data_IF_784993506179
#
_entry.id   IF_784993506179
#
_cell.length_a   1.000
_cell.length_b   1.000
_cell.length_c   1.000
_cell.angle_alpha   90.00
_cell.angle_beta   90.00
_cell.angle_gamma   90.00
#
_symmetry.space_group_name_H-M   'P 1'
#
loop_
_entity.id
_entity.type
_entity.pdbx_description
1 polymer ?
#
# COMPACT_ATOMS: atom_id res chain seq x y z
N UNK A 1 -1.07 12.69 12.50
CA UNK A 1 -2.20 12.83 12.67
C UNK A 1 -3.24 14.42 12.53
N UNK A 2 -4.31 14.48 11.68
CA UNK A 2 -4.49 15.30 11.20
C UNK A 2 -5.76 15.77 12.04
N UNK A 3 -5.78 17.15 12.20
CA UNK A 3 -6.32 17.80 12.99
C UNK A 3 -7.96 18.20 12.56
N UNK A 4 -8.99 17.23 13.65
CA UNK A 4 -10.87 17.02 13.24
C UNK A 4 -11.33 17.02 14.36
N UNK A 5 -12.46 17.92 14.68
CA UNK A 5 -12.96 17.70 15.75
C UNK A 5 -14.73 17.34 15.29
N UNK A 6 -14.94 16.66 14.12
CA UNK A 6 -16.45 16.58 13.92
C UNK A 6 -16.51 14.96 14.12
N UNK A 7 -17.82 14.49 14.06
CA UNK A 7 -18.08 13.35 14.56
C UNK A 7 -17.79 12.07 13.57
N UNK A 8 -16.90 11.11 13.93
CA UNK A 8 -16.26 10.28 12.58
C UNK A 8 -16.15 9.19 13.87
N UNK A 9 -16.24 7.45 12.90
CA UNK A 9 -15.31 6.44 14.01
C UNK A 9 -13.96 6.30 14.17
N UNK A 10 -13.44 6.75 12.74
CA UNK A 10 -11.50 7.25 13.41
C UNK A 10 -11.29 8.33 13.69
N UNK A 11 -12.09 8.93 14.16
CA UNK A 11 -11.50 10.27 14.71
C UNK A 11 -11.13 9.77 16.58
N UNK A 12 -9.56 9.72 17.05
CA UNK A 12 -8.35 9.19 17.78
C UNK A 12 -8.38 10.62 19.02
N UNK A 13 -8.33 10.71 20.00
CA UNK A 13 -8.12 11.82 21.12
C UNK A 13 -6.71 10.86 21.42
N UNK A 14 -5.47 11.74 21.07
CA UNK A 14 -4.13 12.00 21.44
C UNK A 14 -3.63 13.26 22.19
N UNK A 15 -3.96 12.85 23.78
CA UNK A 15 -3.67 13.80 24.52
C UNK A 15 -2.10 14.58 25.13
N UNK A 16 -1.07 13.48 24.31
CA UNK A 16 0.08 13.86 24.50
C UNK A 16 0.78 14.78 22.90
N UNK A 17 -0.19 15.00 22.13
CA UNK A 17 0.20 16.05 20.76
C UNK A 17 0.04 17.23 21.37
N UNK A 18 0.62 18.41 20.95
CA UNK A 18 0.58 19.57 21.88
C UNK A 18 -0.18 20.59 20.55
N UNK A 19 0.06 19.50 19.29
CA UNK A 19 -1.21 20.34 18.26
C UNK A 19 -2.12 19.37 17.74
N UNK A 20 -3.15 19.61 17.30
CA UNK A 20 -4.72 18.80 16.95
C UNK A 20 -4.84 18.06 17.88
N UNK A 21 -5.05 17.63 18.96
CA UNK A 21 -5.27 16.78 19.47
C UNK A 21 -6.69 15.22 19.27
N UNK A 22 -7.39 16.04 18.49
CA UNK A 22 -8.32 15.21 17.86
C UNK A 22 -8.49 15.01 16.16
N UNK A 23 -8.46 13.97 15.74
CA UNK A 23 -8.62 13.75 14.54
C UNK A 23 -8.56 12.02 14.01
N UNK A 24 -8.47 11.56 12.81
CA UNK A 24 -7.73 10.49 12.48
C UNK A 24 -6.25 10.64 12.38
N UNK A 25 -5.50 9.50 12.28
CA UNK A 25 -4.45 8.97 12.57
C UNK A 25 -3.91 8.12 11.29
N UNK A 26 -2.58 8.71 11.02
CA UNK A 26 -1.45 8.10 9.43
C UNK A 26 -1.06 7.64 10.45
N UNK A 27 -0.17 6.25 10.02
CA UNK A 27 0.82 5.61 10.27
C UNK A 27 1.70 6.21 9.06
N UNK A 28 2.65 6.24 9.10
CA UNK A 28 3.92 7.15 8.26
C UNK A 28 5.31 6.22 8.13
N UNK A 29 5.72 5.97 6.76
CA UNK A 29 6.76 5.31 6.85
C UNK A 29 7.89 6.21 6.19
N UNK A 30 8.63 6.77 6.69
CA UNK A 30 9.53 7.83 6.10
C UNK A 30 11.12 8.13 5.97
N UNK A 31 11.81 8.48 5.42
CA UNK A 31 13.20 8.38 5.18
C UNK A 31 13.30 9.20 6.34
N UNK A 32 14.67 8.80 6.99
CA UNK A 32 15.03 9.33 8.33
C UNK A 32 16.20 10.68 8.21
N UNK A 33 16.86 10.96 7.29
CA UNK A 33 17.62 11.93 6.58
C UNK A 33 16.65 13.22 6.26
N UNK A 34 16.00 12.72 5.06
CA UNK A 34 15.28 14.03 4.31
C UNK A 34 13.98 14.17 5.12
N UNK A 35 13.44 13.10 5.49
CA UNK A 35 11.53 13.26 5.82
C UNK A 35 10.68 12.54 4.57
N UNK A 36 11.38 12.38 3.87
CA UNK A 36 10.43 11.82 2.77
C UNK A 36 9.69 10.87 3.15
N UNK A 37 8.08 11.27 2.60
CA UNK A 37 7.35 10.37 2.96
C UNK A 37 6.47 9.09 2.01
N UNK A 38 7.06 7.86 2.52
CA UNK A 38 7.20 6.86 1.33
C UNK A 38 5.84 6.03 1.48
N UNK A 39 5.22 5.55 2.47
CA UNK A 39 3.91 4.98 3.00
C UNK A 39 2.92 5.70 3.41
N UNK A 40 1.51 5.83 3.51
CA UNK A 40 0.69 6.56 3.84
C UNK A 40 -0.19 5.48 4.99
N UNK A 41 -0.22 4.86 5.77
CA UNK A 41 -1.78 3.79 6.38
C UNK A 41 -2.63 4.44 7.17
N UNK A 42 -3.85 4.60 6.83
CA UNK A 42 -4.84 5.16 7.51
C UNK A 42 -5.05 4.23 8.87
N UNK A 43 -5.15 4.71 10.13
CA UNK A 43 -5.44 3.65 11.06
C UNK A 43 -7.35 3.56 10.97
N UNK A 44 -7.71 2.59 10.91
CA UNK A 44 -8.87 2.61 10.82
C UNK A 44 -9.62 1.86 11.78
N UNK A 45 -8.80 1.77 12.96
CA UNK A 45 -9.86 1.39 14.19
C UNK A 45 -9.19 -0.14 14.43
N UNK A 46 -10.75 -0.80 15.62
CA UNK A 46 -10.32 -2.78 16.05
C UNK A 46 -11.10 -2.81 15.19
N UNK A 47 -10.63 -3.45 13.44
CA UNK A 47 -11.83 -3.91 12.78
C UNK A 47 -10.98 -4.75 12.08
N UNK A 48 -9.77 -4.91 11.39
CA UNK A 48 -9.28 -6.10 10.51
C UNK A 48 -8.78 -7.02 11.68
N UNK A 49 -8.83 -8.44 10.10
CA UNK A 49 -7.92 -9.54 10.85
C UNK A 49 -6.34 -9.69 11.58
N UNK A 50 -6.28 -9.90 12.82
CA UNK A 50 -5.15 -9.29 13.26
C UNK A 50 -4.72 -10.72 13.55
N UNK A 51 -3.35 -10.80 13.40
CA UNK A 51 -2.24 -11.90 13.44
C UNK A 51 -2.22 -11.95 15.03
N UNK A 52 -1.97 -13.41 15.23
CA UNK A 52 -1.29 -13.97 16.39
C UNK A 52 -0.38 -12.96 16.73
N UNK A 53 -0.02 -12.01 16.46
CA UNK A 53 1.53 -11.38 16.60
C UNK A 53 1.26 -9.87 17.23
N UNK A 54 -0.13 -9.54 16.81
CA UNK A 54 -0.99 -8.24 17.26
C UNK A 54 -0.59 -7.30 16.19
N UNK A 55 -1.34 -6.22 16.51
CA UNK A 55 -1.24 -4.91 15.57
C UNK A 55 -0.17 -4.06 14.96
N UNK A 56 0.89 -3.91 16.28
CA UNK A 56 1.95 -3.12 16.15
C UNK A 56 2.86 -3.91 15.16
N UNK A 57 3.40 -5.20 15.23
CA UNK A 57 3.86 -6.13 14.51
C UNK A 57 3.51 -5.83 12.88
N UNK A 58 2.00 -6.28 12.61
CA UNK A 58 1.04 -6.37 11.68
C UNK A 58 1.31 -4.91 10.87
N UNK A 59 1.27 -3.74 11.59
CA UNK A 59 1.27 -2.32 10.97
C UNK A 59 2.83 -2.37 10.63
N UNK A 60 3.96 -2.91 10.91
CA UNK A 60 5.45 -2.67 10.54
C UNK A 60 5.58 -3.30 9.89
N UNK A 61 5.39 -4.81 9.98
CA UNK A 61 5.42 -5.54 8.50
C UNK A 61 4.81 -5.00 7.29
N UNK A 62 3.59 -4.62 7.70
CA UNK A 62 2.83 -4.48 6.16
C UNK A 62 3.64 -3.27 5.71
N UNK A 63 3.82 -2.09 6.41
CA UNK A 63 4.55 -0.89 6.20
C UNK A 63 5.95 -1.30 5.34
N UNK A 64 6.84 -2.33 5.77
CA UNK A 64 8.41 -2.48 5.78
C UNK A 64 8.41 -3.24 5.05
N UNK A 65 7.43 -4.72 3.97
CA UNK A 65 7.50 -5.29 2.86
C UNK A 65 8.26 -5.13 1.84
N UNK A 66 7.77 -4.32 1.30
CA UNK A 66 8.46 -3.37 -0.34
C UNK A 66 10.08 -3.55 0.10
N UNK A 67 9.95 -3.18 1.35
CA UNK A 67 11.63 -3.39 1.42
C UNK A 67 12.56 -4.29 2.12
N UNK A 68 11.80 -5.40 2.32
CA UNK A 68 12.82 -6.48 2.87
C UNK A 68 13.97 -6.71 1.72
N UNK A 69 14.57 -7.81 2.02
CA UNK A 69 15.71 -8.35 1.50
C UNK A 69 16.91 -7.01 0.59
N UNK A 70 16.88 -5.93 1.15
CA UNK A 70 17.60 -4.95 0.94
C UNK A 70 18.82 -4.00 2.18
N UNK A 71 18.90 -4.83 3.29
CA UNK A 71 19.46 -4.70 4.28
C UNK A 71 19.18 -3.06 4.66
N UNK A 72 17.79 -2.73 4.62
CA UNK A 72 17.87 -1.28 4.82
C UNK A 72 17.47 -1.07 6.61
N UNK A 73 17.25 -0.26 7.31
CA UNK A 73 17.64 0.17 8.67
C UNK A 73 16.32 0.72 8.95
N UNK A 74 15.64 0.27 9.61
CA UNK A 74 14.52 0.19 10.67
C UNK A 74 14.47 0.84 11.69
N UNK A 75 14.02 2.03 11.94
CA UNK A 75 13.76 2.69 13.13
C UNK A 75 12.23 2.89 13.70
N UNK A 76 12.06 2.12 14.88
CA UNK A 76 10.54 1.96 15.17
C UNK A 76 10.73 3.03 16.74
N UNK A 77 9.27 3.43 17.74
CA UNK A 77 8.81 3.65 18.42
C UNK A 77 8.71 2.30 19.59
N UNK A 78 8.39 2.81 20.80
CA UNK A 78 8.19 1.46 21.72
C UNK A 78 6.99 0.73 21.68
N UNK A 79 6.21 1.61 21.11
CA UNK A 79 4.65 1.39 20.85
C UNK A 79 5.22 0.01 19.63
N UNK A 80 5.54 0.01 19.20
CA UNK A 80 6.23 -1.09 17.96
C UNK A 80 6.64 -1.97 18.14
N UNK A 81 8.26 -1.78 18.51
CA UNK A 81 9.30 -2.96 18.88
C UNK A 81 9.07 -3.67 20.11
N UNK A 82 9.47 -4.78 19.62
CA UNK A 82 9.41 -5.85 20.21
C UNK A 82 10.85 -7.29 19.86
N UNK A 83 10.83 -8.09 20.70
CA UNK A 83 11.96 -9.16 20.38
C UNK A 83 11.77 -9.77 19.26
N UNK A 84 10.60 -9.99 19.27
CA UNK A 84 10.40 -10.92 17.93
C UNK A 84 9.86 -10.48 16.85
N UNK A 85 9.51 -9.39 16.47
CA UNK A 85 9.35 -8.36 15.42
C UNK A 85 11.12 -7.96 14.81
N UNK A 86 12.13 -8.11 16.00
CA UNK A 86 13.35 -7.89 15.62
C UNK A 86 14.17 -9.24 14.51
N UNK A 87 13.50 -10.12 15.20
CA UNK A 87 14.31 -11.68 14.75
C UNK A 87 13.25 -11.87 13.28
N UNK A 88 12.04 -11.74 13.33
CA UNK A 88 11.40 -11.75 12.34
C UNK A 88 11.88 -11.05 10.44
N UNK A 89 12.20 -9.63 11.36
CA UNK A 89 12.70 -8.74 10.20
C UNK A 89 13.98 -8.95 9.75
N UNK A 90 15.02 -9.72 11.04
CA UNK A 90 16.36 -9.69 10.46
C UNK A 90 16.42 -11.47 9.82
N UNK A 91 15.49 -11.95 9.76
CA UNK A 91 15.26 -13.28 9.08
C UNK A 91 14.62 -12.92 7.65
N UNK A 92 14.61 -11.53 7.24
CA UNK A 92 14.46 -10.83 5.72
C UNK A 92 15.31 -9.92 5.62
N UNK A 93 16.61 -9.87 6.31
CA UNK A 93 17.51 -9.16 5.89
C UNK A 93 17.25 -7.99 5.78
N UNK A 94 16.77 -7.36 7.10
CA UNK A 94 16.12 -5.94 7.31
C UNK A 94 17.03 -5.81 8.98
N UNK A 95 17.45 -4.87 9.10
CA UNK A 95 17.82 -4.25 10.31
C UNK A 95 16.74 -3.64 11.05
N UNK A 96 16.73 -3.98 12.56
CA UNK A 96 15.66 -2.80 12.92
C UNK A 96 16.26 -2.52 14.33
N UNK A 97 16.26 -0.89 14.41
CA UNK A 97 16.09 -0.83 16.17
C UNK A 97 15.41 0.18 16.87
N UNK A 98 14.78 0.08 17.75
CA UNK A 98 13.74 0.73 18.46
C UNK A 98 13.92 0.87 20.27
N UNK A 99 12.75 1.92 20.23
CA UNK A 99 12.55 1.95 21.87
C UNK A 99 11.82 0.56 22.53
N UNK A 100 12.14 -0.10 23.30
CA UNK A 100 10.98 -0.69 23.86
C UNK A 100 10.68 -1.06 25.55
N UNK A 101 9.86 -1.35 25.79
CA UNK A 101 8.94 -1.48 27.43
C UNK A 101 10.08 -2.69 27.43
N UNK A 102 10.32 -2.53 28.98
CA UNK A 102 10.83 -3.81 29.89
C UNK A 102 9.86 -4.71 29.76
N UNK A 103 8.62 -4.65 29.78
CA UNK A 103 7.36 -5.90 30.19
C UNK A 103 7.14 -6.36 29.20
N UNK A 104 7.52 -5.57 27.40
CA UNK A 104 6.97 -6.65 26.64
C UNK A 104 7.60 -8.30 26.61
N UNK A 105 6.92 -9.32 25.86
CA UNK A 105 7.09 -10.42 25.93
C UNK A 105 8.04 -10.87 24.84
N UNK A 106 9.29 -11.71 25.88
CA UNK A 106 10.58 -12.26 25.10
C UNK A 106 11.54 -10.77 25.67
N UNK A 107 11.49 -10.01 26.31
CA UNK A 107 12.29 -9.53 26.72
C UNK A 107 12.95 -10.20 27.97
N UNK A 108 14.47 -10.05 28.43
CA UNK A 108 15.46 -10.43 29.76
C UNK A 108 14.63 -10.11 30.78
N UNK A 109 14.65 -10.87 32.05
CA UNK A 109 13.32 -11.12 33.22
C UNK A 109 15.02 -9.93 34.00
N UNK A 110 15.99 -10.03 33.75
CA UNK A 110 16.94 -9.40 34.99
C UNK A 110 16.52 -8.04 34.24
N UNK A 111 15.73 -7.33 33.05
CA UNK A 111 15.90 -5.70 32.75
C UNK A 111 14.98 -5.16 33.63
N UNK A 112 13.67 -5.98 34.32
CA UNK A 112 12.56 -5.23 35.19
C UNK A 112 13.26 -5.16 36.20
N UNK A 113 14.65 -5.51 36.87
CA UNK A 113 14.89 -5.04 38.14
C UNK A 113 16.20 -4.12 38.37
N UNK A 114 16.70 -4.78 37.40
CA UNK A 114 18.23 -3.58 37.10
C UNK A 114 17.65 -1.69 37.09
N UNK A 115 18.25 -1.24 37.72
CA UNK A 115 18.31 0.20 37.79
C UNK A 115 19.79 0.47 37.07
N UNK A 116 19.94 1.25 35.88
CA UNK A 116 21.01 1.60 35.35
C UNK A 116 21.17 3.06 35.85
N UNK A 117 22.65 3.33 36.47
CA UNK A 117 22.95 5.08 36.74
C UNK A 117 23.05 5.45 35.55
N UNK A 118 23.33 6.78 35.77
CA UNK A 118 22.94 7.95 34.58
C UNK A 118 24.57 7.88 33.98
N UNK A 119 24.60 8.01 32.62
CA UNK A 119 25.82 7.48 31.68
C UNK A 119 26.30 6.08 31.31
N UNK A 120 25.74 4.73 32.67
CA UNK A 120 26.07 3.83 32.56
C UNK A 120 25.11 3.22 32.01
N UNK A 121 24.95 1.64 31.41
CA UNK A 121 24.61 0.91 30.48
C UNK A 121 24.71 -0.55 30.96
N UNK A 122 23.51 -1.54 30.62
CA UNK A 122 23.21 -2.96 30.64
C UNK A 122 23.23 -3.45 29.40
N UNK A 123 23.58 -4.47 29.10
CA UNK A 123 23.69 -5.11 27.98
C UNK A 123 23.25 -6.77 28.08
N UNK A 124 22.38 -7.21 27.20
CA UNK A 124 21.98 -8.57 26.80
C UNK A 124 22.11 -8.82 25.16
N UNK A 125 22.85 -9.79 25.34
CA UNK A 125 22.75 -9.84 22.94
C UNK A 125 22.46 -11.72 22.90
N UNK A 126 21.82 -12.01 22.16
CA UNK A 126 21.33 -13.10 21.71
C UNK A 126 21.63 -13.02 19.98
N UNK A 127 22.76 -13.96 19.45
CA UNK A 127 23.46 -13.89 18.07
C UNK A 127 23.46 -12.24 17.85
N UNK A 128 22.42 -11.63 16.84
CA UNK A 128 22.49 -10.65 16.42
C UNK A 128 21.84 -9.56 16.86
N UNK A 129 21.11 -10.07 17.41
CA UNK A 129 19.74 -9.08 18.37
C UNK A 129 20.66 -8.60 19.64
N UNK A 130 20.60 -7.34 19.83
CA UNK A 130 21.14 -6.98 20.95
C UNK A 130 20.04 -5.99 21.77
N UNK A 131 20.04 -6.35 23.42
CA UNK A 131 19.08 -5.41 24.24
C UNK A 131 19.63 -4.80 25.08
N UNK A 132 19.82 -2.85 25.12
CA UNK A 132 20.12 -2.63 26.07
C UNK A 132 19.68 -1.82 26.92
N UNK A 133 19.99 -1.49 28.16
CA UNK A 133 19.17 -0.29 28.87
C UNK A 133 20.47 0.63 29.38
N UNK A 134 20.25 1.56 29.31
CA UNK A 134 20.80 3.04 29.27
C UNK A 134 20.01 4.09 30.67
N UNK A 135 20.89 4.31 30.96
CA UNK A 135 20.44 5.11 32.40
C UNK A 135 20.61 6.85 31.39
N UNK A 136 19.71 7.66 31.17
CA UNK A 136 19.48 9.13 30.61
C UNK A 136 19.64 9.85 31.51
N UNK A 137 18.42 10.52 31.69
CA UNK A 137 17.65 11.33 32.09
C UNK A 137 16.61 10.36 33.06
N UNK A 138 16.29 9.78 32.06
CA UNK A 138 14.92 8.74 32.36
C UNK A 138 16.01 7.11 32.15
N UNK A 139 15.42 6.14 32.02
CA UNK A 139 16.32 4.79 32.14
C UNK A 139 15.42 4.35 30.90
N UNK A 140 16.26 4.17 29.25
CA UNK A 140 15.57 3.74 28.31
C UNK A 140 15.94 2.34 28.07
N UNK A 141 15.39 1.79 27.03
CA UNK A 141 15.62 0.12 26.26
C UNK A 141 15.50 0.27 25.38
N UNK A 142 16.45 -0.16 24.65
CA UNK A 142 16.95 -0.11 23.42
C UNK A 142 16.62 -1.70 23.00
N UNK A 143 16.03 -1.94 21.54
CA UNK A 143 16.48 -3.66 20.94
C UNK A 143 17.24 -2.94 19.67
N UNK A 144 18.23 -3.93 19.06
CA UNK A 144 18.84 -3.43 17.87
C UNK A 144 19.37 -4.68 17.51
N UNK A 145 19.43 -5.13 16.22
CA UNK A 145 20.03 -6.25 15.05
C UNK A 145 21.38 -5.18 14.41
N UNK A 146 21.36 -4.46 14.49
CA UNK A 146 22.34 -3.91 13.79
C UNK A 146 23.32 -3.01 14.66
N UNK A 147 23.08 -2.25 15.80
CA UNK A 147 23.99 -1.62 16.60
C UNK A 147 25.00 -2.06 17.76
N UNK A 148 26.03 -1.75 17.92
CA UNK A 148 27.05 -1.83 19.29
C UNK A 148 26.67 -1.25 20.51
N UNK A 149 27.30 -1.93 22.05
CA UNK A 149 27.24 -0.98 22.79
C UNK A 149 28.24 -0.10 23.24
N UNK A 150 29.44 0.02 22.71
CA UNK A 150 29.94 0.94 22.55
C UNK A 150 29.78 2.62 22.80
N UNK A 151 30.67 2.87 23.85
CA UNK A 151 30.20 4.55 24.15
C UNK A 151 31.21 5.33 23.37
N UNK A 152 30.58 6.45 22.69
CA UNK A 152 31.11 7.40 21.94
C UNK A 152 31.18 8.77 22.11
N UNK A 153 31.72 9.53 21.71
CA UNK A 153 31.64 10.72 22.49
C UNK A 153 30.58 11.55 20.92
N UNK A 154 29.77 12.11 21.06
CA UNK A 154 28.47 13.06 20.35
C UNK A 154 28.99 14.14 20.89
N UNK A 155 28.52 15.56 19.94
CA UNK A 155 27.90 16.75 19.89
C UNK A 155 26.51 16.99 19.74
N UNK A 156 26.03 17.19 21.07
CA UNK A 156 24.91 17.74 20.78
C UNK A 156 24.36 19.16 19.50
N UNK A 157 23.19 19.55 19.18
CA UNK A 157 23.00 20.52 18.64
C UNK A 157 23.09 22.32 19.06
N UNK A 158 23.09 22.19 20.15
CA UNK A 158 24.04 23.19 20.96
C UNK A 158 25.68 23.26 21.51
N UNK A 159 26.34 22.37 20.87
CA UNK A 159 27.46 22.42 20.93
C UNK A 159 27.83 21.83 22.41
N UNK A 160 27.20 21.04 22.82
CA UNK A 160 27.76 20.44 24.48
C UNK A 160 27.97 18.83 23.93
N UNK A 161 29.50 18.71 24.51
CA UNK A 161 29.88 17.12 23.59
C UNK A 161 29.13 15.98 25.01
N UNK A 162 28.89 15.38 24.61
CA UNK A 162 28.36 13.85 25.43
C UNK A 162 28.95 12.68 25.11
N UNK A 163 28.80 11.92 25.81
CA UNK A 163 28.97 10.65 25.27
C UNK A 163 27.82 9.80 25.96
N UNK A 164 27.53 8.78 24.64
CA UNK A 164 26.22 8.30 24.56
C UNK A 164 26.78 6.62 24.23
N UNK A 165 25.74 6.14 23.88
CA UNK A 165 26.45 4.63 23.70
C UNK A 165 25.75 4.53 21.90
N UNK A 166 26.47 4.10 21.42
CA UNK A 166 26.26 4.15 18.93
C UNK A 166 24.98 4.25 18.92
N UNK A 167 23.98 3.39 19.51
CA UNK A 167 22.42 2.52 19.37
C UNK A 167 21.56 4.44 19.95
N UNK A 168 22.22 4.95 20.87
CA UNK A 168 21.23 6.36 21.50
C UNK A 168 21.56 7.19 19.99
N UNK A 169 23.08 7.37 19.77
CA UNK A 169 23.18 8.36 18.40
C UNK A 169 22.73 8.14 17.88
N UNK A 170 22.30 6.57 17.15
CA UNK A 170 21.85 6.69 15.63
C UNK A 170 20.49 6.62 15.79
N UNK A 171 19.52 6.51 16.98
CA UNK A 171 18.38 6.03 17.30
C UNK A 171 18.05 8.02 17.34
N UNK A 172 18.59 8.47 17.85
CA UNK A 172 18.32 9.86 17.89
C UNK A 172 18.61 11.12 16.66
N UNK A 173 19.57 10.60 16.06
CA UNK A 173 19.91 10.93 14.73
C UNK A 173 19.28 10.59 13.77
N UNK A 174 18.27 9.41 13.69
CA UNK A 174 17.83 9.26 12.45
C UNK A 174 15.92 9.16 12.58
N UNK A 175 15.66 9.12 14.20
CA UNK A 175 14.14 8.49 14.25
C UNK A 175 12.96 9.61 13.99
N UNK A 176 13.68 10.73 13.69
CA UNK A 176 13.19 12.04 13.62
C UNK A 176 12.38 12.06 12.09
N UNK A 177 12.41 11.41 11.52
CA UNK A 177 12.05 11.05 10.25
C UNK A 177 10.69 11.37 9.78
N UNK A 178 9.98 10.80 10.58
CA UNK A 178 8.46 11.03 10.68
C UNK A 178 8.02 12.43 10.79
N UNK A 179 8.67 13.01 11.78
CA UNK A 179 8.34 14.09 12.74
C UNK A 179 8.97 15.51 11.69
N UNK A 180 10.02 15.20 10.82
CA UNK A 180 10.77 15.67 9.82
C UNK A 180 9.52 16.02 8.31
N UNK A 181 9.14 14.85 8.20
CA UNK A 181 7.91 15.06 7.10
C UNK A 181 6.71 15.43 7.64
N UNK A 182 6.41 16.01 8.92
CA UNK A 182 5.07 16.19 9.25
C UNK A 182 5.72 17.62 9.21
N UNK A 183 6.74 18.23 9.80
CA UNK A 183 7.42 19.61 9.64
C UNK A 183 7.51 20.11 8.15
N UNK A 184 7.81 19.31 7.11
CA UNK A 184 7.74 19.67 5.69
C UNK A 184 6.09 20.41 5.28
N UNK A 185 5.25 19.87 6.32
CA UNK A 185 3.67 20.00 5.54
C UNK A 185 2.90 21.30 6.58
N UNK A 186 3.33 21.22 7.47
CA UNK A 186 2.94 22.18 9.10
C UNK A 186 2.94 23.28 8.53
N UNK A 187 4.03 23.93 7.30
CA UNK A 187 3.57 26.16 7.29
C UNK A 187 3.07 26.12 6.47
N UNK A 188 2.81 24.75 5.49
CA UNK A 188 1.85 25.21 4.43
C UNK A 188 0.30 24.49 4.83
N UNK A 189 0.03 24.13 6.05
CA UNK A 189 -1.52 23.44 5.89
C UNK A 189 -2.06 24.61 5.89
N UNK A 190 -3.59 24.86 5.16
CA UNK A 190 -4.01 25.54 4.85
C UNK A 190 -5.64 26.23 6.08
N UNK A 191 -5.47 24.95 7.13
CA UNK A 191 -6.28 25.35 8.71
C UNK A 191 -7.49 24.82 7.90
N UNK A 192 -8.25 24.34 6.50
CA UNK A 192 -9.23 24.70 6.30
C UNK A 192 -10.35 23.87 7.00
N UNK A 193 -11.56 24.50 7.87
CA UNK A 193 -12.47 24.28 8.66
C UNK A 193 -13.27 23.65 7.33
N UNK A 194 -13.60 22.25 8.16
CA UNK A 194 -14.59 21.45 7.27
C UNK A 194 -15.37 20.62 8.34
N UNK A 195 -16.53 19.69 7.68
CA UNK A 195 -17.29 18.63 8.77
C UNK A 195 -17.35 17.48 7.86
N UNK A 196 -16.39 17.66 6.92
CA UNK A 196 -16.27 16.82 6.23
C UNK A 196 -14.75 15.98 6.65
N UNK A 197 -14.70 14.85 7.28
CA UNK A 197 -13.12 13.87 7.54
C UNK A 197 -12.41 13.94 5.98
N UNK A 198 -12.61 13.42 5.52
CA UNK A 198 -11.95 12.85 3.69
C UNK A 198 -11.15 14.21 3.30
N UNK A 199 -11.53 15.40 3.42
CA UNK A 199 -11.27 16.74 2.83
C UNK A 199 -10.08 17.19 3.26
N UNK A 200 -9.83 16.80 4.84
CA UNK A 200 -8.68 16.88 5.94
C UNK A 200 -7.81 15.62 5.38
N UNK A 201 -8.02 14.71 5.10
CA UNK A 201 -7.16 14.14 4.85
C UNK A 201 -6.44 13.83 3.52
N UNK A 202 -7.48 14.44 2.39
CA UNK A 202 -6.96 14.43 0.90
C UNK A 202 -5.98 15.50 0.94
N UNK A 203 -6.32 16.60 1.54
CA UNK A 203 -5.71 17.71 1.79
C UNK A 203 -4.39 18.07 2.52
N UNK A 204 -4.37 16.74 3.32
CA UNK A 204 -2.88 16.47 4.12
C UNK A 204 -1.93 15.47 3.12
N UNK A 205 -3.20 14.52 2.01
CA UNK A 205 -1.89 13.79 1.26
C UNK A 205 -1.44 14.92 -0.10
N UNK A 206 -2.46 15.27 -0.18
CA UNK A 206 -1.58 16.43 -1.34
C UNK A 206 -0.76 16.85 -1.06
N UNK A 207 -0.28 17.94 -0.18
CA UNK A 207 1.01 18.82 0.61
C UNK A 207 1.71 17.74 1.21
N UNK A 208 1.50 16.95 1.51
CA UNK A 208 2.82 15.35 1.77
C UNK A 208 3.50 15.40 0.05
N UNK A 209 2.73 15.60 -0.85
CA UNK A 209 3.05 14.71 -2.51
C UNK A 209 4.03 15.87 -2.82
N UNK A 210 3.41 17.18 -2.59
CA UNK A 210 4.31 18.15 -2.69
C UNK A 210 5.37 18.37 -1.99
N UNK A 211 5.53 17.96 -0.83
CA UNK A 211 6.66 18.04 -0.19
C UNK A 211 7.75 17.12 -0.62
N UNK A 212 7.58 15.75 -0.69
CA UNK A 212 8.16 15.07 -1.48
C UNK A 212 8.77 15.38 -2.89
N UNK A 213 7.88 16.41 -3.59
CA UNK A 213 8.05 16.95 -4.83
C UNK A 213 9.36 17.63 -4.90
N UNK A 214 9.22 19.00 -3.91
CA UNK A 214 10.17 19.51 -3.40
C UNK A 214 11.75 18.83 -2.83
N UNK A 215 11.66 17.49 -2.51
CA UNK A 215 12.78 16.74 -1.67
C UNK A 215 13.02 16.45 -2.98
N UNK A 216 13.06 15.58 -3.60
CA UNK A 216 13.82 15.38 -4.71
C UNK A 216 14.08 16.12 -5.81
N UNK A 217 13.11 17.61 -5.89
CA UNK A 217 13.53 18.57 -6.83
C UNK A 217 14.79 19.14 -6.04
N UNK A 218 15.27 19.21 -4.92
CA UNK A 218 16.58 19.79 -4.12
C UNK A 218 17.63 18.87 -4.22
N UNK A 219 17.52 17.71 -4.36
CA UNK A 219 18.44 16.92 -4.37
C UNK A 219 18.86 16.55 -6.17
N UNK A 220 17.88 16.69 -7.32
CA UNK A 220 17.95 16.83 -8.36
C UNK A 220 19.07 18.15 -8.87
N UNK A 221 18.71 18.96 -7.97
CA UNK A 221 19.21 20.56 -8.20
C UNK A 221 20.45 21.09 -7.40
N UNK A 222 20.97 19.68 -6.22
CA UNK A 222 21.64 20.07 -5.51
C UNK A 222 23.05 20.95 -5.50
N UNK A 223 23.37 20.91 -7.27
CA UNK A 223 24.58 21.55 -7.49
C UNK A 223 24.21 22.82 -8.43
N UNK A 224 22.44 23.31 -8.31
CA UNK A 224 22.27 24.49 -8.63
C UNK A 224 22.43 25.29 -7.92
N UNK A 225 23.09 26.44 -8.58
CA UNK A 225 23.21 27.71 -7.56
C UNK A 225 21.69 28.65 -7.90
N UNK A 226 21.17 28.46 -8.28
CA UNK A 226 19.59 28.87 -8.87
C UNK A 226 18.93 27.95 -8.35
N UNK A 227 18.82 27.54 -7.42
CA UNK A 227 17.57 26.67 -6.72
C UNK A 227 16.09 27.24 -6.12
N UNK A 228 15.28 27.14 -6.72
CA UNK A 228 14.44 27.57 -5.59
C UNK A 228 13.89 27.01 -4.32
N UNK A 229 13.70 28.38 -3.67
CA UNK A 229 13.68 28.06 -2.51
C UNK A 229 12.26 27.48 -2.09
N UNK A 230 11.73 26.66 -1.11
CA UNK A 230 10.50 25.95 -0.76
C UNK A 230 9.36 27.16 -1.48
N UNK A 231 9.15 28.20 -0.52
CA UNK A 231 7.98 29.04 -0.78
C UNK A 231 7.65 28.61 -2.26
N UNK A 232 9.02 29.36 -3.19
CA UNK A 232 8.54 29.71 -4.58
C UNK A 232 8.60 28.34 -5.71
N UNK A 233 8.90 27.29 -5.14
CA UNK A 233 8.53 25.73 -5.80
C UNK A 233 7.23 25.60 -5.72
N UNK A 234 6.63 25.95 -4.34
CA UNK A 234 5.28 25.76 -3.87
C UNK A 234 4.40 26.62 -4.71
N UNK A 235 4.78 28.05 -4.77
CA UNK A 235 3.82 29.22 -5.63
C UNK A 235 4.10 28.87 -7.13
N UNK A 236 5.47 28.11 -8.08
CA UNK A 236 5.47 27.72 -9.18
C UNK A 236 4.48 26.31 -9.46
N UNK A 237 4.25 25.23 -8.38
CA UNK A 237 3.42 24.48 -8.58
C UNK A 237 2.01 24.60 -8.24
N UNK A 238 1.78 25.66 -7.57
CA UNK A 238 0.34 26.24 -7.28
C UNK A 238 -0.27 27.16 -9.09
N UNK A 239 0.64 27.95 -9.43
CA UNK A 239 0.30 28.65 -10.53
C UNK A 239 0.28 27.81 -12.09
N UNK A 240 1.25 26.59 -12.17
CA UNK A 240 1.06 25.93 -13.13
C UNK A 240 -0.21 24.90 -12.91
N UNK A 241 -0.51 24.57 -12.11
CA UNK A 241 -2.13 23.98 -11.71
C UNK A 241 -3.35 24.64 -11.81
N UNK A 242 -3.30 26.00 -11.29
CA UNK A 242 -4.12 26.91 -12.07
C UNK A 242 -3.96 26.75 -13.45
N UNK A 243 -2.80 27.07 -14.33
CA UNK A 243 -3.11 27.28 -15.69
C UNK A 243 -3.57 28.21 -15.73
N UNK A 244 -4.42 28.14 -17.82
CA UNK A 244 -5.46 29.17 -17.76
C UNK A 244 -6.74 29.34 -17.12
N UNK A 245 -6.83 28.61 -15.92
CA UNK A 245 -8.35 28.22 -15.48
C UNK A 245 -9.01 29.58 -14.88
N UNK A 246 -8.32 30.67 -15.24
CA UNK A 246 -8.91 32.18 -14.54
C UNK A 246 -9.60 32.51 -15.85
N UNK A 247 -10.45 32.70 -16.62
CA UNK A 247 -11.23 33.05 -17.26
C UNK A 247 -10.97 34.67 -17.01
N UNK A 248 -10.38 35.65 -17.82
CA UNK A 248 -10.13 36.94 -17.58
C UNK A 248 -11.39 37.61 -17.23
N UNK A 249 -12.81 37.12 -18.47
CA UNK A 249 -13.67 38.22 -18.86
C UNK A 249 -15.08 37.51 -18.01
N UNK A 250 -14.96 37.37 -16.59
CA UNK A 250 -16.09 37.46 -15.24
C UNK A 250 -16.02 39.16 -15.00
N UNK A 251 -16.19 39.76 -15.85
CA UNK A 251 -17.27 40.97 -15.87
C UNK A 251 -18.46 40.85 -14.79
N UNK A 252 -18.32 41.52 -13.83
CA UNK A 252 -19.63 40.96 -12.91
C UNK A 252 -20.79 41.78 -13.21
N UNK A 253 -21.43 40.94 -14.21
CA UNK A 253 -22.74 41.28 -14.82
C UNK A 253 -23.60 41.20 -14.19
N UNK A 254 -24.70 42.29 -13.86
CA UNK A 254 -25.96 42.00 -13.41
C UNK A 254 -26.61 40.44 -13.33
N UNK A 255 -26.64 40.29 -12.35
CA UNK A 255 -27.83 39.10 -11.87
C UNK A 255 -28.47 38.77 -12.81
N UNK A 256 -28.54 37.31 -13.61
CA UNK A 256 -29.80 37.33 -14.71
C UNK A 256 -31.12 36.68 -13.84
N UNK A 257 -32.19 37.41 -14.20
CA UNK A 257 -33.64 37.19 -14.17
C UNK A 257 -33.92 35.71 -14.70
N UNK A 258 -33.38 34.74 -14.99
CA UNK A 258 -33.63 33.86 -15.47
C UNK A 258 -33.36 33.15 -14.29
N UNK A 259 -34.50 32.03 -13.85
CA UNK A 259 -35.08 31.29 -12.89
C UNK A 259 -33.51 30.46 -12.71
N UNK A 260 -33.13 30.29 -11.08
CA UNK A 260 -31.83 29.81 -11.13
C UNK A 260 -31.88 28.81 -11.57
N UNK A 261 -30.88 28.26 -12.48
CA UNK A 261 -30.54 26.72 -12.74
C UNK A 261 -30.14 25.84 -11.47
N UNK A 262 -30.99 25.06 -11.47
CA UNK A 262 -31.06 24.17 -10.51
C UNK A 262 -29.27 23.50 -10.32
N UNK A 263 -29.31 24.57 -9.04
CA UNK A 263 -27.69 24.30 -8.64
C UNK A 263 -27.73 23.35 -7.32
N UNK A 264 -27.47 22.17 -7.64
CA UNK A 264 -27.66 21.14 -6.59
C UNK A 264 -29.22 20.30 -7.13
N UNK A 265 -29.49 20.06 -7.82
CA UNK A 265 -30.65 19.00 -7.76
C UNK A 265 -30.15 17.23 -7.64
N UNK A 266 -29.22 17.53 -8.40
CA UNK A 266 -28.57 16.22 -8.02
C UNK A 266 -28.11 15.76 -6.74
N UNK A 267 -27.69 14.52 -5.99
CA UNK A 267 -27.05 14.86 -4.73
C UNK A 267 -25.19 14.26 -5.82
N UNK A 268 -24.71 15.54 -6.04
CA UNK A 268 -23.49 15.18 -6.40
C UNK A 268 -22.53 14.59 -5.54
N UNK A 269 -23.00 13.65 -4.73
CA UNK A 269 -21.71 13.08 -3.99
C UNK A 269 -20.56 12.91 -5.57
N UNK A 270 -18.90 13.08 -4.65
CA UNK A 270 -18.29 12.87 -6.03
C UNK A 270 -17.86 11.06 -6.11
N UNK A 271 -18.86 10.43 -6.82
CA UNK A 271 -18.81 8.74 -7.11
C UNK A 271 -17.09 8.86 -7.03
N UNK A 272 -16.75 7.84 -6.25
CA UNK A 272 -14.86 7.89 -6.65
C UNK A 272 -15.13 6.70 -7.93
N UNK A 273 -14.83 7.02 -8.83
CA UNK A 273 -14.13 5.64 -9.94
C UNK A 273 -12.94 4.89 -9.78
N UNK A 274 -13.25 3.76 -9.46
CA UNK A 274 -12.17 2.91 -9.46
C UNK A 274 -11.85 2.75 -10.80
N UNK A 275 -11.19 3.44 -11.28
CA UNK A 275 -10.95 3.11 -13.16
C UNK A 275 -9.15 3.01 -12.92
N UNK A 276 -8.56 2.49 -12.31
CA UNK A 276 -7.20 1.91 -11.91
C UNK A 276 -7.28 0.53 -12.43
N UNK A 277 -6.23 1.02 -13.13
CA UNK A 277 -6.04 -0.49 -14.04
C UNK A 277 -5.22 -1.57 -13.06
N UNK A 278 -5.58 -2.60 -12.89
CA UNK A 278 -4.88 -3.34 -11.89
C UNK A 278 -3.63 -4.24 -12.77
N UNK A 279 -2.39 -4.23 -12.62
CA UNK A 279 -1.30 -4.84 -13.28
C UNK A 279 -0.88 -5.90 -12.53
N UNK A 280 -0.67 -7.20 -13.29
CA UNK A 280 -0.61 -8.40 -12.32
C UNK A 280 0.52 -8.66 -13.19
N UNK A 281 1.59 -9.81 -12.54
CA UNK A 281 2.26 -10.72 -13.56
C UNK A 281 2.83 -11.99 -12.85
N UNK A 282 2.86 -12.88 -13.64
CA UNK A 282 2.66 -13.91 -13.05
C UNK A 282 3.83 -14.91 -13.72
N UNK A 283 5.00 -15.45 -12.48
CA UNK A 283 6.05 -16.29 -13.26
C UNK A 283 5.63 -17.78 -13.65
N UNK A 284 6.47 -18.20 -14.02
CA UNK A 284 6.62 -19.70 -14.74
C UNK A 284 6.10 -21.00 -14.43
N UNK A 285 5.16 -20.51 -13.11
CA UNK A 285 5.35 -21.89 -12.14
C UNK A 285 4.14 -22.66 -12.22
N UNK A 286 3.24 -21.79 -12.63
CA UNK A 286 1.67 -22.22 -12.85
C UNK A 286 1.33 -22.60 -11.57
N UNK A 287 1.17 -21.43 -10.82
CA UNK A 287 0.96 -21.61 -9.42
C UNK A 287 -0.42 -20.39 -9.63
N UNK A 288 -1.31 -20.66 -9.02
CA UNK A 288 -2.57 -19.50 -9.38
C UNK A 288 -2.43 -18.10 -8.04
N UNK A 289 -2.94 -17.06 -9.13
CA UNK A 289 -2.68 -15.71 -8.48
C UNK A 289 -4.32 -15.94 -8.25
N UNK A 290 -5.22 -15.35 -6.74
CA UNK A 290 -6.80 -15.24 -7.06
C UNK A 290 -6.64 -13.88 -7.06
N UNK A 291 -7.38 -13.79 -8.44
CA UNK A 291 -7.82 -12.24 -8.56
C UNK A 291 -8.69 -11.57 -7.16
N UNK A 292 -9.38 -12.32 -6.41
CA UNK A 292 -9.90 -11.76 -5.32
C UNK A 292 -8.94 -10.97 -4.10
N UNK A 293 -7.84 -11.37 -4.03
CA UNK A 293 -6.78 -10.66 -3.99
C UNK A 293 -6.62 -8.87 -3.98
N UNK A 294 -7.11 -8.62 -5.36
CA UNK A 294 -6.99 -7.44 -6.04
C UNK A 294 -8.09 -6.97 -5.85
N UNK A 295 -9.55 -7.12 -5.51
CA UNK A 295 -10.94 -6.65 -5.49
C UNK A 295 -11.89 -7.32 -6.69
N UNK A 296 -11.18 -8.56 -8.06
CA UNK A 296 -12.13 -8.42 -8.88
C UNK A 296 -12.97 -9.84 -8.37
N UNK A 297 -14.34 -9.39 -8.18
CA UNK A 297 -15.16 -10.46 -8.35
C UNK A 297 -15.76 -11.97 -9.42
N UNK A 298 -15.98 -13.02 -9.01
CA UNK A 298 -16.72 -13.96 -9.92
C UNK A 298 -17.94 -13.57 -10.08
N UNK A 299 -18.51 -12.65 -8.93
CA UNK A 299 -19.95 -12.57 -8.38
C UNK A 299 -20.43 -11.47 -9.82
N UNK A 300 -20.08 -11.32 -10.89
CA UNK A 300 -19.91 -9.72 -11.91
C UNK A 300 -20.39 -10.91 -13.29
N UNK A 301 -19.97 -12.61 -13.30
CA UNK A 301 -19.79 -13.68 -14.33
C UNK A 301 -19.64 -13.06 -15.97
N UNK A 302 -18.64 -11.97 -15.42
CA UNK A 302 -17.69 -11.78 -16.77
C UNK A 302 -16.58 -11.33 -15.99
N UNK A 303 -15.14 -11.41 -16.42
CA UNK A 303 -13.97 -11.22 -16.97
C UNK A 303 -13.65 -10.47 -18.34
N UNK A 304 -12.96 -9.90 -17.80
CA UNK A 304 -12.36 -8.87 -19.27
C UNK A 304 -10.59 -8.26 -18.61
N UNK A 305 -9.92 -8.85 -19.65
CA UNK A 305 -8.37 -8.32 -18.67
C UNK A 305 -7.87 -8.50 -20.50
N UNK A 306 -6.22 -7.60 -20.03
CA UNK A 306 -5.18 -7.81 -21.28
C UNK A 306 -4.38 -8.72 -21.02
N UNK A 307 -3.87 -9.61 -22.15
CA UNK A 307 -2.42 -10.10 -21.49
C UNK A 307 -1.12 -10.21 -22.55
N UNK A 308 -0.55 -10.03 -22.49
CA UNK A 308 0.95 -10.05 -23.30
C UNK A 308 1.78 -11.58 -22.34
N UNK A 309 1.88 -12.07 -22.97
CA UNK A 309 2.62 -13.42 -22.83
C UNK A 309 3.16 -14.35 -24.09
N UNK A 310 4.22 -14.65 -24.30
CA UNK A 310 4.84 -15.81 -25.58
C UNK A 310 3.83 -17.23 -25.92
N UNK A 311 3.06 -17.70 -25.20
CA UNK A 311 2.00 -18.71 -24.65
C UNK A 311 2.24 -19.14 -23.28
N UNK A 312 0.97 -20.10 -23.09
CA UNK A 312 0.87 -20.65 -21.98
C UNK A 312 0.44 -20.01 -20.73
N UNK A 313 -0.79 -19.02 -21.00
CA UNK A 313 -1.58 -18.22 -20.05
C UNK A 313 -2.60 -19.31 -19.53
N UNK A 314 -3.26 -18.93 -18.26
CA UNK A 314 -3.91 -20.08 -17.61
C UNK A 314 -4.92 -18.84 -16.82
N UNK A 315 -6.30 -18.76 -17.23
CA UNK A 315 -7.82 -18.60 -16.41
C UNK A 315 -8.39 -19.65 -15.85
N UNK A 316 -8.58 -19.82 -14.21
CA UNK A 316 -8.92 -20.68 -13.35
C UNK A 316 -10.50 -20.00 -13.10
N UNK A 317 -11.27 -20.98 -13.39
CA UNK A 317 -12.87 -20.44 -13.00
C UNK A 317 -13.39 -21.72 -11.91
N UNK A 318 -13.29 -21.04 -10.19
CA UNK A 318 -12.85 -22.66 -9.66
C UNK A 318 -14.72 -21.76 -8.22
N UNK A 319 -14.41 -23.12 -7.86
CA UNK A 319 -15.72 -23.21 -6.86
C UNK A 319 -15.36 -23.32 -5.75
N UNK A 320 -13.85 -23.04 -5.27
CA UNK A 320 -13.43 -22.67 -3.81
C UNK A 320 -12.27 -21.72 -3.81
N UNK A 321 -11.18 -21.69 -2.59
CA UNK A 321 -10.30 -20.79 -3.23
C UNK A 321 -8.69 -21.83 -2.83
N UNK A 322 -8.84 -22.93 -3.26
CA UNK A 322 -7.85 -23.56 -3.68
C UNK A 322 -7.83 -24.73 -4.90
N UNK A 323 -6.71 -24.72 -5.42
CA UNK A 323 -6.90 -25.87 -6.43
C UNK A 323 -7.35 -27.30 -6.61
N UNK A 324 -7.41 -27.99 -5.48
CA UNK A 324 -7.84 -28.90 -5.09
C UNK A 324 -9.71 -29.01 -5.91
N UNK A 325 -10.19 -28.35 -5.13
CA UNK A 325 -11.90 -27.60 -5.80
C UNK A 325 -12.25 -27.65 -7.04
N UNK A 326 -13.30 -27.90 -7.60
CA UNK A 326 -13.84 -27.92 -8.78
C UNK A 326 -13.57 -27.13 -9.56
N UNK A 327 -12.43 -26.77 -10.64
CA UNK A 327 -12.50 -25.95 -11.43
C UNK A 327 -12.38 -26.04 -13.03
N UNK A 328 -12.33 -24.84 -13.68
CA UNK A 328 -12.66 -24.63 -15.14
C UNK A 328 -11.00 -24.15 -15.39
N UNK A 329 -10.40 -25.09 -16.06
CA UNK A 329 -8.92 -24.47 -16.35
C UNK A 329 -9.28 -23.90 -18.45
N UNK A 330 -9.42 -22.33 -18.62
CA UNK A 330 -8.96 -22.15 -19.61
C UNK A 330 -7.80 -21.50 -19.82
N UNK A 331 -7.43 -22.32 -21.23
CA UNK A 331 -5.74 -22.45 -21.81
C UNK A 331 -5.87 -21.04 -22.73
N UNK A 332 -5.09 -20.11 -22.72
CA UNK A 332 -4.42 -19.79 -23.27
C UNK A 332 -3.24 -19.45 -24.70
N UNK A 333 -3.15 -20.48 -25.66
CA UNK A 333 -1.96 -19.94 -26.45
C UNK A 333 -0.71 -21.44 -25.82
N UNK A 334 -1.43 -22.40 -25.40
CA UNK A 334 -1.00 -23.95 -25.01
C UNK A 334 -0.19 -24.40 -26.31
N UNK A 335 1.03 -25.34 -26.26
CA UNK A 335 1.47 -26.06 -27.00
C UNK A 335 2.75 -25.17 -27.67
N UNK A 336 2.71 -23.75 -27.00
CA UNK A 336 3.75 -23.06 -28.17
C UNK A 336 2.80 -21.85 -28.95
N UNK A 337 1.58 -21.73 -28.30
CA UNK A 337 1.00 -20.78 -28.91
C UNK A 337 0.02 -20.81 -30.17
N UNK A 338 -0.07 -22.24 -30.26
CA UNK A 338 -0.99 -22.85 -31.04
C UNK A 338 -2.44 -23.10 -31.05
N UNK A 339 -2.66 -23.57 -29.75
CA UNK A 339 -3.84 -24.02 -29.44
C UNK A 339 -4.59 -23.72 -28.16
N UNK A 340 -6.11 -22.86 -28.45
CA UNK A 340 -6.42 -23.06 -26.64
C UNK A 340 -7.42 -23.87 -26.47
N UNK A 341 -7.73 -24.32 -25.28
CA UNK A 341 -8.83 -24.98 -24.78
C UNK A 341 -9.34 -24.99 -23.48
N UNK A 342 -10.39 -25.19 -23.08
CA UNK A 342 -11.13 -25.24 -21.75
C UNK A 342 -10.80 -26.97 -21.18
N UNK A 343 -10.54 -26.98 -20.16
CA UNK A 343 -10.42 -28.32 -19.20
C UNK A 343 -11.26 -28.75 -18.38
N UNK A 344 -11.97 -29.41 -17.23
CA UNK A 344 -12.51 -29.62 -16.28
C UNK A 344 -11.37 -29.97 -14.78
N UNK A 345 -10.46 -29.06 -14.89
CA UNK A 345 -9.52 -29.23 -13.48
C UNK A 345 -7.96 -29.23 -14.31
N UNK A 346 -7.04 -29.11 -13.10
CA UNK A 346 -5.84 -28.84 -13.40
C UNK A 346 -5.38 -29.95 -13.90
N UNK A 347 -5.29 -31.11 -13.98
CA UNK A 347 -4.49 -31.97 -13.94
C UNK A 347 -4.52 -32.29 -15.73
N UNK A 348 -2.84 -31.94 -16.49
CA UNK A 348 -2.70 -31.81 -18.14
C UNK A 348 -3.01 -33.55 -18.90
N UNK A 349 -3.31 -34.26 -17.93
CA UNK A 349 -4.13 -35.49 -18.45
C UNK A 349 -5.63 -35.88 -18.63
N UNK A 350 -6.19 -34.82 -18.25
CA UNK A 350 -7.57 -34.49 -18.21
C UNK A 350 -7.74 -34.03 -20.05
N UNK A 351 -9.08 -34.41 -20.73
CA UNK A 351 -9.36 -34.00 -22.03
C UNK A 351 -9.93 -32.85 -22.22
N UNK A 352 -9.71 -32.13 -23.10
CA UNK A 352 -10.09 -30.79 -23.67
C UNK A 352 -11.56 -30.77 -24.00
N UNK A 353 -12.35 -29.75 -23.04
CA UNK A 353 -13.92 -30.15 -23.31
C UNK A 353 -14.05 -29.31 -24.70
N UNK A 354 -13.34 -27.94 -25.29
CA UNK A 354 -13.33 -27.52 -26.19
C UNK A 354 -12.19 -27.13 -26.77
N UNK A 355 -11.73 -26.86 -27.99
CA UNK A 355 -10.16 -26.53 -28.02
C UNK A 355 -10.64 -25.49 -29.38
N UNK A 356 -9.43 -24.58 -29.52
CA UNK A 356 -9.62 -23.74 -30.96
C UNK A 356 -7.82 -23.71 -31.54
N UNK A 357 -8.08 -23.45 -32.73
CA UNK A 357 -6.55 -23.89 -33.34
C UNK A 357 -6.33 -22.34 -33.68
N UNK A 358 -5.04 -22.28 -33.04
CA UNK A 358 -4.33 -20.61 -33.85
C UNK A 358 -4.09 -20.09 -32.41
N UNK A 359 -2.96 -19.25 -32.91
CA UNK A 359 -2.19 -18.05 -32.07
C UNK A 359 -3.34 -17.43 -31.09
N UNK A 360 -3.25 -17.09 -30.21
CA UNK A 360 -4.39 -16.24 -29.32
C UNK A 360 -3.14 -15.21 -28.50
N UNK A 361 -2.23 -15.62 -28.34
CA UNK A 361 -1.08 -14.35 -27.24
C UNK A 361 -0.42 -13.94 -28.08
N UNK A 362 0.70 -12.90 -27.75
CA UNK A 362 1.93 -12.30 -28.31
C UNK A 362 2.54 -11.99 -27.31
N UNK A 363 3.41 -12.48 -27.41
CA UNK A 363 4.93 -11.94 -26.57
C UNK A 363 5.42 -10.43 -26.71
N UNK A 364 4.86 -9.52 -27.17
CA UNK A 364 5.20 -7.96 -27.55
C UNK A 364 4.05 -7.18 -27.44
N UNK A 365 3.14 -7.45 -27.36
CA UNK A 365 1.46 -6.63 -27.60
C UNK A 365 0.74 -7.36 -26.87
N UNK A 366 -0.26 -6.40 -25.82
CA UNK A 366 -1.43 -7.03 -24.94
C UNK A 366 -2.29 -7.33 -25.97
N UNK A 367 -3.00 -8.94 -25.62
CA UNK A 367 -3.73 -9.22 -26.72
C UNK A 367 -5.60 -9.29 -25.50
N UNK A 368 -6.70 -8.81 -25.96
CA UNK A 368 -7.56 -8.23 -25.20
C UNK A 368 -8.72 -10.01 -24.91
N UNK A 369 -9.21 -9.81 -23.95
CA UNK A 369 -9.62 -11.39 -24.06
C UNK A 369 -11.31 -10.91 -23.04
N UNK A 370 -12.12 -11.51 -22.93
CA UNK A 370 -13.01 -11.59 -22.11
C UNK A 370 -14.00 -13.43 -21.80
N UNK A 371 -13.73 -12.95 -20.81
CA UNK A 371 -14.94 -14.66 -20.40
C UNK A 371 -15.74 -14.55 -19.72
N UNK A 372 -17.13 -14.91 -20.31
CA UNK A 372 -18.57 -14.92 -19.45
C UNK A 372 -18.93 -16.32 -19.19
N UNK A 373 -19.37 -16.59 -18.55
CA UNK A 373 -20.33 -17.85 -17.88
C UNK A 373 -21.50 -17.48 -17.36
N UNK A 374 -22.96 -18.34 -17.58
CA UNK A 374 -24.10 -18.40 -16.80
C UNK A 374 -24.12 -19.43 -16.30
N UNK A 375 -24.96 -20.40 -15.86
CA UNK A 375 -25.53 -21.36 -15.03
C UNK A 375 -25.02 -22.74 -15.92
N UNK A 376 -24.58 -22.83 -17.09
CA UNK A 376 -24.48 -23.54 -18.09
C UNK A 376 -23.79 -23.75 -19.27
N UNK A 377 -23.13 -22.30 -19.20
CA UNK A 377 -21.87 -22.18 -20.59
C UNK A 377 -21.10 -21.13 -19.99
N UNK A 378 -19.68 -21.58 -21.05
CA UNK A 378 -18.35 -20.43 -20.70
C UNK A 378 -18.16 -20.13 -22.50
N UNK A 379 -18.08 -18.66 -22.20
CA UNK A 379 -17.66 -18.25 -23.55
C UNK A 379 -16.34 -17.42 -23.54
N UNK A 380 -15.75 -17.67 -24.48
CA UNK A 380 -14.00 -17.13 -24.61
C UNK A 380 -14.14 -15.80 -26.01
N UNK A 381 -13.97 -14.73 -25.51
CA UNK A 381 -13.91 -13.89 -26.44
C UNK A 381 -12.24 -13.02 -27.30
N UNK A 382 -12.48 -12.46 -28.09
CA UNK A 382 -11.46 -11.22 -28.38
C UNK A 382 -11.92 -10.17 -27.93
N UNK A 383 -11.37 -9.56 -27.35
CA UNK A 383 -11.68 -8.11 -27.26
C UNK A 383 -12.50 -7.70 -25.72
N UNK A 384 -13.02 -6.72 -25.53
CA UNK A 384 -13.04 -6.58 -24.25
C UNK A 384 -14.46 -6.28 -23.63
N UNK A 385 -15.26 -6.03 -24.78
CA UNK A 385 -16.54 -5.57 -25.00
C UNK A 385 -17.40 -6.86 -25.75
N UNK A 386 -18.79 -7.05 -26.23
CA UNK A 386 -19.56 -7.63 -26.38
C UNK A 386 -19.63 -7.56 -27.75
N UNK A 387 -18.88 -6.87 -28.61
CA UNK A 387 -18.29 -6.97 -30.31
C UNK A 387 -17.60 -8.19 -30.35
N UNK A 388 -16.54 -8.49 -29.65
CA UNK A 388 -15.66 -9.77 -29.95
C UNK A 388 -16.04 -10.80 -29.98
N UNK A 389 -15.65 -11.35 -30.97
CA UNK A 389 -15.89 -13.24 -32.11
C UNK A 389 -15.04 -13.89 -30.48
N UNK A 390 -16.38 -14.39 -29.91
CA UNK A 390 -16.05 -15.47 -29.78
C UNK A 390 -15.56 -17.05 -30.00
N UNK A 391 -14.41 -17.50 -29.58
CA UNK A 391 -13.57 -18.23 -29.60
C UNK A 391 -13.32 -19.82 -29.13
N UNK A 392 -13.86 -19.98 -27.70
CA UNK A 392 -14.15 -21.16 -27.36
C UNK A 392 -15.70 -21.10 -26.44
N UNK A 393 -16.21 -22.31 -26.72
CA UNK A 393 -17.65 -22.21 -26.14
C UNK A 393 -17.96 -23.47 -25.55
N UNK A 394 -18.21 -23.89 -24.00
CA UNK A 394 -18.05 -24.85 -23.69
C UNK A 394 -19.78 -24.94 -22.84
N UNK A 395 -20.78 -25.47 -23.04
CA UNK A 395 -21.60 -25.71 -22.66
C UNK A 395 -22.24 -27.43 -21.72
N UNK A 396 -22.82 -27.36 -20.61
CA UNK A 396 -23.25 -28.55 -19.75
C UNK A 396 -24.01 -28.53 -19.20
N UNK A 397 -24.90 -29.48 -18.28
CA UNK A 397 -25.91 -29.01 -17.89
C UNK A 397 -25.12 -28.81 -16.29
N UNK A 398 -25.62 -28.24 -15.13
CA UNK A 398 -24.89 -26.89 -14.84
C UNK A 398 -23.73 -26.98 -14.17
N UNK A 399 -23.21 -25.81 -14.38
CA UNK A 399 -21.56 -25.40 -14.42
C UNK A 399 -21.47 -25.55 -12.76
N UNK A 400 -20.59 -26.02 -12.32
CA UNK A 400 -20.15 -26.04 -11.13
C UNK A 400 -19.76 -24.76 -10.74
N UNK A 401 -20.50 -24.04 -9.17
CA UNK A 401 -20.16 -23.14 -8.81
C UNK A 401 -19.06 -22.15 -9.15
N UNK A 402 -19.05 -21.12 -9.82
CA UNK A 402 -18.17 -20.33 -9.90
C UNK A 402 -17.88 -19.16 -8.87
N UNK A 403 -17.00 -19.60 -8.10
CA UNK A 403 -16.82 -18.29 -6.84
C UNK A 403 -15.28 -17.82 -7.14
N UNK A 404 -14.32 -18.16 -7.19
CA UNK A 404 -13.25 -17.44 -7.31
C UNK A 404 -12.59 -17.50 -9.03
N UNK A 405 -11.89 -16.89 -9.54
CA UNK A 405 -10.38 -16.57 -10.51
C UNK A 405 -9.73 -16.38 -10.18
N UNK A 406 -8.90 -17.60 -10.58
CA UNK A 406 -7.38 -17.14 -10.56
C UNK A 406 -6.38 -17.35 -12.04
N UNK A 407 -5.53 -16.66 -11.95
CA UNK A 407 -4.60 -16.74 -13.46
C UNK A 407 -3.45 -16.76 -12.77
N UNK A 408 -2.46 -17.60 -13.91
CA UNK A 408 -1.23 -18.05 -14.08
C UNK A 408 -0.52 -18.02 -15.39
N UNK A 409 0.76 -17.97 -15.48
CA UNK A 409 1.49 -18.41 -16.54
C UNK A 409 2.27 -19.63 -16.12
N UNK A 410 2.49 -20.85 -17.11
CA UNK A 410 3.45 -21.68 -16.97
C UNK A 410 4.56 -22.25 -18.97
N UNK A 411 5.28 -23.29 -18.02
CA UNK A 411 6.50 -23.97 -18.96
C UNK A 411 7.16 -22.81 -19.55
N UNK A 412 7.75 -22.29 -18.88
CA UNK A 412 8.67 -20.99 -19.95
C UNK A 412 8.27 -20.01 -20.12
N UNK A 413 6.78 -19.27 -19.95
CA UNK A 413 6.21 -18.27 -20.02
C UNK A 413 6.02 -17.38 -18.97
N UNK A 414 6.87 -16.16 -18.80
CA UNK A 414 5.85 -15.08 -17.97
C UNK A 414 4.68 -14.43 -18.49
N UNK A 415 3.89 -14.00 -17.66
CA UNK A 415 2.36 -13.34 -18.10
C UNK A 415 2.46 -11.87 -17.49
N UNK A 416 2.24 -10.15 -18.38
CA UNK A 416 1.81 -9.39 -17.73
C UNK A 416 0.14 -9.29 -18.11
N UNK A 417 -0.75 -8.94 -16.75
CA UNK A 417 -1.91 -9.15 -17.15
C UNK A 417 -2.77 -7.44 -16.92
N UNK A 418 -3.57 -7.26 -17.08
CA UNK A 418 -4.34 -5.36 -17.38
C UNK A 418 -5.59 -6.01 -17.06
N UNK A 419 -6.25 -5.79 -15.53
CA UNK A 419 -7.24 -5.76 -15.53
C UNK A 419 -8.41 -4.13 -15.26
N UNK A 420 -9.28 -3.96 -16.64
CA UNK A 420 -9.69 -2.44 -16.25
C UNK A 420 -10.80 -3.28 -15.33
N UNK A 421 -11.05 -2.38 -14.34
CA UNK A 421 -12.63 -2.27 -13.34
C UNK A 421 -12.82 -1.42 -14.27
N UNK A 422 -14.24 -2.08 -14.58
CA UNK A 422 -15.15 -1.42 -14.92
C UNK A 422 -16.09 -0.62 -14.15
N UNK A 423 -15.80 0.56 -13.55
CA UNK A 423 -16.44 1.84 -12.37
C UNK A 423 -17.56 1.17 -12.07
N UNK A 424 -17.78 0.16 -10.78
CA UNK A 424 -18.51 -0.23 -9.58
C UNK A 424 -19.53 1.22 -9.30
N UNK A 425 -20.63 1.41 -9.30
CA UNK A 425 -21.06 2.29 -8.63
C UNK A 425 -21.31 1.87 -7.47
N UNK A 426 -19.90 2.45 -6.27
CA UNK A 426 -19.90 1.93 -4.96
C UNK A 426 -20.78 3.19 -4.33
N UNK A 427 -22.16 2.41 -3.51
CA UNK A 427 -23.06 3.16 -2.88
C UNK A 427 -21.99 3.55 -1.31
N UNK A 428 -22.55 4.65 -0.74
CA UNK A 428 -21.36 5.05 0.50
C UNK A 428 -21.67 3.90 1.68
N UNK A 429 -22.59 2.83 1.51
CA UNK A 429 -22.89 1.57 2.78
C UNK A 429 -21.80 0.62 1.47
N UNK A 430 -21.75 0.40 0.85
CA UNK A 430 -20.67 -0.39 0.26
C UNK A 430 -19.33 -0.60 0.79
N UNK A 431 -18.83 1.03 0.71
CA UNK A 431 -17.82 1.08 1.76
C UNK A 431 -17.82 0.68 3.07
N UNK A 432 -18.37 1.39 3.36
CA UNK A 432 -18.87 1.47 5.24
C UNK A 432 -18.51 -0.73 5.63
N UNK A 433 -18.77 -1.24 4.20
CA UNK A 433 -18.90 -2.93 4.13
C UNK A 433 -17.68 -3.63 4.08
N UNK A 434 -16.42 -2.55 2.89
CA UNK A 434 -15.32 -3.22 2.22
C UNK A 434 -13.95 -3.32 3.92
N UNK A 435 -13.75 -4.66 4.32
CA UNK A 435 -12.36 -4.10 4.88
C UNK A 435 -11.55 -3.24 3.84
N UNK A 436 -10.49 -2.41 5.25
CA UNK A 436 -9.85 -1.47 4.80
C UNK A 436 -9.08 -2.50 3.47
N UNK A 437 -8.53 -2.26 2.13
CA UNK A 437 -7.68 -2.51 1.08
C UNK A 437 -6.96 -1.44 1.14
N UNK A 438 -5.65 -1.87 1.32
CA UNK A 438 -4.56 -0.64 0.66
C UNK A 438 -4.67 -0.37 -0.41
N UNK A 439 -4.12 0.73 -1.18
CA UNK A 439 -4.02 1.45 -1.78
C UNK A 439 -2.61 0.67 -2.46
N UNK A 440 -2.03 -0.29 -2.86
CA UNK A 440 -0.70 -0.56 -3.02
C UNK A 440 -0.36 1.19 -4.05
#
# INVERSE_FOLDING_TARGET
>A
MVGFKGRHHLVQYMPGKKSHRWGPKWHVLAEGDTGYVNTLSLYCGKGGARSQHGSGFDLVTDLVNPFYNKWHHVLVDNAFCSPHLCHYLLERNTYITGTVRVHRKGMPSSFKRIRVPKGEREVRQQGQLMAMKYGDRKQVTFLSTFSDPRIIPTTNARGVRREVPTVVNLYNKKMGGVDLGDQHIQSYDPDVRSLKMWKKLLINMILRVIANAYLIYKQVNRLNRRKLSKLQFWTSVCTELIGECRNPNNERGRPSMSAIPLRMTGKHYPYFWQGADIYITTPKTRDYTLLSNYGISATDRVLTFQEKACSNAYVGLMSGNTETEPLYEIVFGGYSNTVSFIRAGKSITLPRLVEFAGPVLDCSQYKEFRITWDDNTINVSHGLDDSGSTFLTWTSAPLWPIQNIGISTAYGSNGEWIFHTQGKKITPDDILNTPCMLMN
#
